data_IF_567225505397
#
_entry.id   IF_567225505397
#
_cell.length_a   1.000
_cell.length_b   1.000
_cell.length_c   1.000
_cell.angle_alpha   90.00
_cell.angle_beta   90.00
_cell.angle_gamma   90.00
#
_symmetry.space_group_name_H-M   'P 1'
#
loop_
_entity.id
_entity.type
_entity.pdbx_description
1 polymer ?
#
# COMPACT_ATOMS: atom_id res chain seq x y z
N UNK A 1 -10.05 13.43 -0.29
CA UNK A 1 -8.71 13.04 -0.21
C UNK A 1 -8.46 11.87 0.53
N UNK A 2 -8.51 10.89 0.20
CA UNK A 2 -8.24 9.37 0.87
C UNK A 2 -6.79 8.65 1.61
N UNK A 3 -6.43 7.52 2.58
CA UNK A 3 -5.30 7.28 2.67
C UNK A 3 -5.31 5.86 2.77
N UNK A 4 -4.88 4.92 1.63
CA UNK A 4 -4.49 3.80 2.22
C UNK A 4 -3.55 2.87 3.20
N UNK A 5 -3.28 2.65 4.22
CA UNK A 5 -2.48 2.18 5.34
C UNK A 5 -2.50 1.07 4.79
N UNK A 6 -1.12 0.62 4.79
CA UNK A 6 -0.42 -0.70 5.44
C UNK A 6 0.18 -1.17 6.60
N UNK A 7 -0.08 -2.38 7.39
CA UNK A 7 0.72 -2.90 8.61
C UNK A 7 1.47 -3.58 8.19
N UNK A 8 2.78 -3.69 7.39
CA UNK A 8 4.14 -4.80 7.31
C UNK A 8 4.13 -5.89 8.13
N UNK A 9 4.01 -5.40 8.97
CA UNK A 9 4.67 -6.80 10.23
C UNK A 9 3.19 -7.10 10.35
N UNK A 10 1.87 -7.18 10.59
CA UNK A 10 0.76 -7.85 10.40
C UNK A 10 -0.14 -7.93 9.14
N UNK A 11 0.62 -7.65 8.53
CA UNK A 11 -0.41 -7.63 7.19
C UNK A 11 -1.66 -7.34 6.63
N UNK A 12 -1.83 -6.28 7.72
CA UNK A 12 -3.44 -5.83 7.70
C UNK A 12 -3.51 -4.05 6.82
N UNK A 13 -4.38 -4.20 6.30
CA UNK A 13 -4.52 -2.87 5.32
C UNK A 13 -5.80 -2.42 5.88
N UNK A 14 -6.07 -0.83 6.21
CA UNK A 14 -7.30 -0.24 5.96
C UNK A 14 -7.44 1.59 5.16
N UNK A 15 -8.59 1.98 5.76
CA UNK A 15 -8.45 3.10 4.92
C UNK A 15 -9.22 4.42 5.70
N UNK A 16 -8.46 5.27 5.63
CA UNK A 16 -9.04 6.96 6.41
C UNK A 16 -8.91 7.85 5.44
N UNK A 17 -10.25 8.42 5.91
CA UNK A 17 -10.45 10.10 4.99
C UNK A 17 -10.15 11.07 5.53
N UNK A 18 -10.08 12.38 5.15
CA UNK A 18 -9.71 13.76 5.72
C UNK A 18 -11.05 13.90 6.49
N UNK A 19 -12.28 13.54 6.44
CA UNK A 19 -13.54 13.62 7.46
C UNK A 19 -13.53 12.89 8.78
N UNK A 20 -12.62 12.53 9.04
CA UNK A 20 -12.75 11.43 9.88
C UNK A 20 -12.01 11.50 11.07
N UNK A 21 -12.59 11.50 12.26
CA UNK A 21 -11.99 12.35 13.51
C UNK A 21 -10.78 11.26 13.97
N UNK A 22 -10.14 11.55 14.60
CA UNK A 22 -9.07 10.97 15.54
C UNK A 22 -9.35 9.87 15.69
N UNK A 23 -10.22 10.05 16.79
CA UNK A 23 -11.00 8.77 16.99
C UNK A 23 -11.30 7.34 16.03
N UNK A 24 -12.16 8.36 15.48
CA UNK A 24 -12.70 7.11 13.65
C UNK A 24 -10.91 6.39 13.23
N UNK A 25 -10.29 7.78 13.10
CA UNK A 25 -8.68 7.05 12.53
C UNK A 25 -8.26 6.11 13.15
N UNK A 26 -8.43 6.20 14.61
CA UNK A 26 -7.74 5.25 15.61
C UNK A 26 -8.51 3.76 14.99
N UNK A 27 -9.81 3.62 15.25
CA UNK A 27 -10.79 2.71 15.25
C UNK A 27 -10.63 1.88 13.88
N UNK A 28 -10.56 2.83 12.90
CA UNK A 28 -10.01 2.14 11.49
C UNK A 28 -9.06 1.35 11.15
N UNK A 29 -7.57 1.59 11.92
CA UNK A 29 -7.02 0.39 12.23
C UNK A 29 -7.06 -0.90 12.65
N UNK A 30 -8.12 -1.03 13.89
CA UNK A 30 -8.10 -2.08 14.54
C UNK A 30 -9.52 -2.77 14.53
N UNK A 31 -10.61 -2.28 13.93
CA UNK A 31 -12.45 -2.81 13.66
C UNK A 31 -12.39 -2.69 11.89
N UNK A 32 -11.65 -1.95 11.01
CA UNK A 32 -11.80 -2.09 10.01
C UNK A 32 -11.05 -2.32 8.88
N UNK A 33 -9.31 -2.63 9.68
CA UNK A 33 -8.81 -3.52 8.60
C UNK A 33 -9.16 -4.89 8.22
N UNK A 34 -8.50 -5.22 7.10
CA UNK A 34 -8.40 -6.04 6.81
C UNK A 34 -7.56 -6.58 6.74
N UNK A 35 -7.08 -8.43 6.65
CA UNK A 35 -6.15 -8.99 6.27
C UNK A 35 -5.58 -9.77 5.26
N UNK A 36 -4.66 -10.10 4.43
CA UNK A 36 -4.49 -10.83 3.24
C UNK A 36 -4.34 -12.27 3.95
N UNK A 37 -4.95 -12.89 2.68
CA UNK A 37 -4.82 -14.27 2.80
C UNK A 37 -3.53 -15.25 3.00
N UNK A 38 -3.50 -15.65 3.71
CA UNK A 38 -2.13 -16.92 4.55
C UNK A 38 -0.88 -16.71 3.89
N UNK A 39 -1.42 -17.05 2.29
CA UNK A 39 0.29 -17.27 2.03
C UNK A 39 0.50 -15.73 0.90
N UNK A 40 -0.30 -15.26 0.85
CA UNK A 40 0.40 -14.14 0.17
C UNK A 40 0.93 -13.08 1.73
N UNK A 41 1.71 -12.29 1.07
CA UNK A 41 3.09 -11.24 2.44
C UNK A 41 3.26 -9.82 1.44
N UNK A 42 3.26 -8.93 2.27
CA UNK A 42 3.50 -7.38 1.53
C UNK A 42 5.13 -7.78 2.09
N UNK A 43 5.93 -7.67 1.29
CA UNK A 43 7.18 -6.84 1.51
C UNK A 43 7.79 -5.96 1.73
N UNK A 44 7.47 -4.89 0.93
CA UNK A 44 7.87 -3.83 1.05
C UNK A 44 6.66 -2.99 -0.04
N UNK A 45 7.17 -1.72 0.53
CA UNK A 45 6.51 -0.88 -0.19
C UNK A 45 8.02 0.52 -0.72
N UNK A 46 8.21 0.34 -1.96
CA UNK A 46 8.76 1.35 -2.39
C UNK A 46 8.63 2.96 -3.21
N UNK A 47 9.09 3.54 -2.70
CA UNK A 47 8.73 5.00 -3.20
C UNK A 47 9.55 5.74 -4.34
N UNK A 48 9.29 6.27 -5.21
CA UNK A 48 10.46 6.71 -5.94
C UNK A 48 11.22 7.85 -5.17
N UNK A 49 12.72 7.39 -4.89
CA UNK A 49 13.63 8.29 -4.46
C UNK A 49 13.61 8.26 -3.12
N UNK A 50 12.57 8.06 -2.58
CA UNK A 50 12.65 7.49 -1.07
C UNK A 50 12.71 6.39 -0.44
N UNK A 51 12.77 5.58 -1.48
CA UNK A 51 13.86 3.93 -0.99
C UNK A 51 12.46 3.30 -0.36
N UNK A 52 12.62 1.97 -0.13
CA UNK A 52 11.60 1.28 0.65
C UNK A 52 11.47 1.31 2.07
N UNK A 53 10.24 0.74 1.96
CA UNK A 53 9.60 0.39 3.90
C UNK A 53 9.22 -0.71 3.96
N UNK A 54 9.83 -1.85 5.20
CA UNK A 54 9.65 -3.00 4.65
C UNK A 54 9.29 -3.69 6.13
N UNK A 55 9.10 -2.55 7.02
CA UNK A 55 8.49 -2.99 8.41
C UNK A 55 7.51 -1.97 8.95
N UNK A 56 6.95 -2.18 9.66
CA UNK A 56 5.83 -0.70 10.79
C UNK A 56 4.63 -0.63 9.51
N UNK A 57 4.56 0.83 9.59
CA UNK A 57 3.54 1.24 8.87
C UNK A 57 3.57 2.25 7.35
N UNK A 58 3.17 1.89 6.31
CA UNK A 58 3.17 3.04 5.19
C UNK A 58 1.73 2.95 4.61
N UNK A 59 2.00 4.14 3.66
CA UNK A 59 1.01 5.30 3.66
C UNK A 59 0.90 5.48 1.77
N UNK A 60 -0.12 5.28 1.34
CA UNK A 60 -0.46 5.87 -0.04
C UNK A 60 -1.73 6.97 0.19
N UNK A 61 -1.40 7.86 -0.15
CA UNK A 61 -2.31 9.08 -0.29
C UNK A 61 -2.74 8.94 -1.81
N UNK A 62 -4.31 9.40 -1.92
CA UNK A 62 -5.08 9.25 -2.81
C UNK A 62 -5.71 10.90 -3.10
N UNK A 63 -5.14 12.09 -4.13
CA UNK A 63 -5.09 13.15 -3.29
C UNK A 63 -6.69 13.51 -3.97
N UNK A 64 -7.36 14.42 -3.63
CA UNK A 64 -8.59 15.39 -4.60
C UNK A 64 -8.41 15.47 -5.64
N UNK A 65 -7.53 16.25 -6.28
CA UNK A 65 -7.25 16.23 -7.24
C UNK A 65 -7.14 15.32 -8.71
N UNK A 66 -7.52 13.55 -8.29
CA UNK A 66 -8.09 13.02 -9.14
C UNK A 66 -6.23 12.44 -8.64
N UNK A 67 -5.29 12.38 -8.46
CA UNK A 67 -3.80 11.81 -8.80
C UNK A 67 -3.69 10.66 -6.96
N UNK A 68 -2.73 9.94 -7.43
CA UNK A 68 -2.28 9.41 -5.79
C UNK A 68 -0.40 9.39 -6.00
N UNK A 69 0.07 9.02 -4.59
CA UNK A 69 1.33 8.90 -4.62
C UNK A 69 2.35 7.76 -5.33
N UNK A 70 3.30 7.77 -6.16
CA UNK A 70 3.87 6.68 -7.03
C UNK A 70 4.59 6.17 -6.18
N UNK A 71 3.92 4.68 -5.96
CA UNK A 71 4.82 3.36 -5.52
C UNK A 71 4.57 2.25 -5.95
N UNK A 72 5.51 1.12 -5.85
CA UNK A 72 5.54 -0.26 -5.94
C UNK A 72 5.20 -1.17 -4.51
N UNK A 73 4.17 -1.80 -4.97
CA UNK A 73 4.25 -1.87 -3.66
C UNK A 73 4.98 -3.93 -4.19
N UNK A 74 5.55 -4.53 -3.43
CA UNK A 74 6.13 -5.79 -3.54
C UNK A 74 5.17 -6.51 -2.50
N UNK A 75 5.14 -7.74 -3.35
CA UNK A 75 4.28 -8.96 -2.38
C UNK A 75 4.71 -10.48 -3.18
N UNK A 76 4.81 -11.66 -1.84
CA UNK A 76 4.95 -12.68 -2.20
C UNK A 76 3.42 -13.61 -1.87
N UNK A 77 3.58 -14.38 -2.81
CA UNK A 77 2.66 -15.74 -3.12
C UNK A 77 3.31 -17.04 -3.15
N UNK A 78 3.44 -17.46 -1.72
CA UNK A 78 4.13 -18.82 -2.02
C UNK A 78 5.91 -18.27 -1.91
N UNK A 79 5.96 -19.04 -3.36
CA UNK A 79 7.83 -19.02 -3.75
C UNK A 79 8.01 -17.72 -4.80
N UNK A 80 6.93 -17.26 -5.40
CA UNK A 80 6.22 -16.13 -6.31
C UNK A 80 6.43 -14.76 -5.90
N UNK A 81 7.20 -14.01 -6.62
CA UNK A 81 7.44 -12.64 -6.57
C UNK A 81 6.03 -11.82 -7.21
N UNK A 82 5.33 -10.75 -6.89
CA UNK A 82 4.57 -9.85 -7.71
C UNK A 82 4.88 -8.07 -7.14
N UNK A 83 4.97 -7.27 -8.33
CA UNK A 83 4.80 -6.19 -7.99
C UNK A 83 3.80 -5.36 -8.46
N UNK A 84 2.85 -4.47 -8.00
CA UNK A 84 1.96 -3.60 -8.35
C UNK A 84 2.51 -1.87 -8.35
N UNK A 85 2.48 -1.96 -9.82
CA UNK A 85 2.93 -0.38 -9.90
C UNK A 85 1.84 0.51 -9.75
N UNK A 86 1.39 1.43 -8.71
CA UNK A 86 0.92 2.44 -8.49
C UNK A 86 0.87 3.85 -8.79
N UNK A 87 0.44 4.42 -9.88
CA UNK A 87 0.89 6.02 -10.64
C UNK A 87 0.02 6.96 -10.85
N UNK A 88 0.69 8.12 -10.45
CA UNK A 88 -0.24 9.27 -10.47
C UNK A 88 -0.90 9.54 -11.87
N UNK A 89 -2.37 9.22 -11.82
CA UNK A 89 -3.54 9.90 -13.05
C UNK A 89 -3.51 8.73 -13.92
N UNK A 90 -3.22 7.40 -13.48
CA UNK A 90 -3.46 6.44 -13.77
C UNK A 90 -4.69 6.09 -13.47
N UNK A 91 -5.97 5.18 -14.15
CA UNK A 91 -6.95 4.44 -13.97
C UNK A 91 -6.91 3.17 -13.23
N UNK A 92 -5.38 2.65 -13.53
CA UNK A 92 -5.72 1.44 -13.31
C UNK A 92 -4.31 1.07 -12.87
N UNK A 93 -4.06 -0.06 -11.60
CA UNK A 93 -2.62 -0.57 -11.09
C UNK A 93 -2.29 -1.56 -12.48
N UNK A 94 -0.68 -1.09 -12.81
CA UNK A 94 -0.01 -2.25 -12.91
C UNK A 94 0.81 -3.48 -12.61
N UNK A 95 0.27 -4.64 -13.42
CA UNK A 95 0.99 -5.72 -12.57
C UNK A 95 1.99 -6.13 -12.93
N UNK A 96 2.77 -6.86 -12.12
CA UNK A 96 4.45 -7.69 -13.25
C UNK A 96 4.53 -9.36 -11.71
N UNK A 97 4.62 -10.10 -12.49
CA UNK A 97 5.16 -11.19 -11.99
C UNK A 97 6.48 -11.75 -11.47
N UNK A 98 6.74 -10.53 -10.70
CA UNK A 98 8.58 -10.36 -10.28
C UNK A 98 8.44 -9.05 -9.62
N UNK A 99 9.88 -9.48 -9.21
CA UNK A 99 10.22 -8.07 -8.27
C UNK A 99 10.62 -6.92 -8.66
N UNK A 100 9.67 -5.65 -9.60
CA UNK A 100 10.95 -5.02 -10.31
C UNK A 100 10.43 -3.75 -9.15
N UNK A 101 12.11 -3.08 -9.16
CA UNK A 101 11.79 -1.90 -8.50
C UNK A 101 11.95 -0.56 -9.82
N UNK A 102 12.21 0.66 -9.41
CA UNK A 102 12.25 1.60 -9.33
C UNK A 102 13.41 2.43 -10.29
N UNK A 103 13.44 2.25 -12.00
CA UNK A 103 15.00 2.18 -12.17
C UNK A 103 15.68 0.87 -12.92
N UNK A 104 15.04 0.22 -12.51
CA UNK A 104 15.06 -1.47 -13.39
C UNK A 104 14.79 -1.42 -14.74
#
# INVERSE_FOLDING_TARGET
>A
QYSLHFDLDSGRIWETNESMSAEDIEDAAFNSSKSLPDDLRIIDIEYPQKGKINSGRAELVFYKAGYTDKALVHMQEGDSYLSFLIEPFLSNVQFYESYTSFGD
#
